data_IF_248833447238
#
_entry.id   IF_248833447238
#
_cell.length_a   1.000
_cell.length_b   1.000
_cell.length_c   1.000
_cell.angle_alpha   90.00
_cell.angle_beta   90.00
_cell.angle_gamma   90.00
#
_symmetry.space_group_name_H-M   'P 1'
#
loop_
_entity.id
_entity.type
_entity.pdbx_description
1 polymer ?
#
# COMPACT_ATOMS: atom_id res chain seq x y z
N UNK A 1 -9.16 5.45 20.50
CA UNK A 1 -9.46 4.78 19.47
C UNK A 1 -10.50 5.62 18.61
N UNK A 2 -9.68 5.75 16.90
CA UNK A 2 -9.09 6.95 16.95
C UNK A 2 -9.74 7.77 15.85
N UNK A 3 -10.10 9.37 15.96
CA UNK A 3 -10.50 10.05 15.39
C UNK A 3 -9.42 10.48 13.73
N UNK A 4 -10.59 10.38 12.95
CA UNK A 4 -9.39 10.67 11.48
C UNK A 4 -9.36 9.64 10.49
N UNK A 5 -8.31 9.48 10.16
CA UNK A 5 -8.10 8.22 9.17
C UNK A 5 -7.93 7.33 9.50
N UNK A 6 -8.14 5.81 9.50
CA UNK A 6 -8.45 4.10 9.83
C UNK A 6 -7.26 3.44 9.52
N UNK A 7 -7.25 3.69 8.02
CA UNK A 7 -6.48 2.42 6.82
C UNK A 7 -6.61 2.88 6.02
N UNK A 8 -5.64 2.55 4.88
CA UNK A 8 -5.41 2.14 3.45
C UNK A 8 -6.59 1.45 3.20
N UNK A 9 -7.60 2.17 2.33
CA UNK A 9 -9.10 1.43 1.64
C UNK A 9 -8.81 0.80 0.51
N UNK A 10 -7.99 1.20 -0.55
CA UNK A 10 -7.92 0.43 -1.87
C UNK A 10 -6.73 1.30 -2.64
N UNK A 11 -6.19 0.97 -3.51
CA UNK A 11 -5.07 1.78 -4.98
C UNK A 11 -5.85 0.69 -6.22
N UNK A 12 -5.81 2.33 -7.06
CA UNK A 12 -6.42 2.25 -8.24
C UNK A 12 -4.97 2.21 -9.10
N UNK A 13 -4.93 1.33 -10.08
CA UNK A 13 -3.34 1.09 -10.20
C UNK A 13 -4.16 0.67 -11.89
N UNK A 14 -2.82 1.62 -13.13
CA UNK A 14 -2.86 1.34 -13.96
C UNK A 14 -2.73 -0.18 -14.56
N UNK A 15 -3.18 -0.80 -15.73
CA UNK A 15 -2.72 -1.91 -16.67
C UNK A 15 -2.90 -2.11 -17.91
N UNK A 16 -1.96 -2.31 -18.38
CA UNK A 16 -2.20 -2.19 -20.16
C UNK A 16 -2.70 -3.59 -20.74
N UNK A 17 -2.94 -4.21 -19.93
CA UNK A 17 -4.23 -5.48 -20.53
C UNK A 17 -4.80 -6.28 -19.34
N UNK A 18 -6.26 -5.65 -19.32
CA UNK A 18 -7.32 -5.86 -17.82
C UNK A 18 -7.59 -7.87 -17.83
N UNK A 19 -7.44 -8.74 -18.82
CA UNK A 19 -7.58 -9.88 -19.02
C UNK A 19 -6.50 -10.17 -18.65
N UNK A 20 -4.78 -9.87 -18.50
CA UNK A 20 -4.02 -10.25 -18.20
C UNK A 20 -3.63 -10.17 -16.42
N UNK A 21 -3.89 -9.16 -16.27
CA UNK A 21 -4.22 -8.60 -15.33
C UNK A 21 -5.23 -9.02 -14.32
N UNK A 22 -6.44 -9.41 -14.59
CA UNK A 22 -7.47 -10.37 -13.94
C UNK A 22 -6.50 -11.70 -13.97
N UNK A 23 -6.33 -12.52 -14.58
CA UNK A 23 -5.77 -13.77 -14.49
C UNK A 23 -4.74 -13.98 -13.38
N UNK A 24 -3.42 -12.91 -13.28
CA UNK A 24 -3.04 -12.84 -12.51
C UNK A 24 -3.54 -12.59 -11.07
N UNK A 25 -4.40 -11.15 -10.81
CA UNK A 25 -4.57 -11.13 -9.45
C UNK A 25 -6.03 -11.67 -8.63
N UNK A 26 -6.63 -12.49 -9.73
CA UNK A 26 -7.12 -13.59 -9.09
C UNK A 26 -6.74 -15.10 -9.56
N UNK A 27 -6.51 -15.74 -10.27
CA UNK A 27 -5.74 -16.83 -10.74
C UNK A 27 -4.64 -17.06 -9.89
N UNK A 28 -3.48 -16.30 -9.71
CA UNK A 28 -2.40 -16.27 -9.20
C UNK A 28 -2.27 -15.72 -7.58
N UNK A 29 -2.80 -14.57 -7.12
CA UNK A 29 -3.04 -13.75 -6.12
C UNK A 29 -3.81 -14.42 -5.23
N UNK A 30 -5.17 -15.10 -5.83
CA UNK A 30 -6.07 -15.52 -5.52
C UNK A 30 -7.58 -14.87 -4.55
N UNK A 31 -7.05 -14.16 -5.36
CA UNK A 31 -8.01 -12.51 -4.95
C UNK A 31 -9.58 -12.61 -5.36
N UNK A 32 -10.39 -12.34 -4.60
CA UNK A 32 -11.94 -12.34 -4.94
C UNK A 32 -11.99 -10.94 -5.92
N UNK A 33 -12.85 -11.33 -7.23
CA UNK A 33 -13.09 -9.99 -7.99
C UNK A 33 -14.62 -9.70 -7.72
N UNK A 34 -15.40 -8.38 -7.26
CA UNK A 34 -16.25 -8.37 -6.49
C UNK A 34 -17.10 -7.53 -7.92
N UNK A 35 -16.74 -6.75 -8.66
CA UNK A 35 -17.66 -6.20 -9.84
C UNK A 35 -16.72 -5.64 -11.12
N UNK A 36 -17.04 -5.56 -11.69
CA UNK A 36 -16.47 -5.48 -13.14
C UNK A 36 -16.92 -4.18 -14.06
N UNK A 37 -16.62 -3.02 -14.30
CA UNK A 37 -16.75 -2.52 -15.34
C UNK A 37 -16.24 -2.67 -17.16
N UNK A 38 -16.70 -1.84 -18.28
CA UNK A 38 -15.63 -1.96 -18.99
C UNK A 38 -14.24 -1.66 -19.47
N UNK A 39 -13.79 -1.06 -18.51
CA UNK A 39 -12.62 -0.34 -18.54
C UNK A 39 -11.89 -1.08 -16.98
N UNK A 40 -12.59 -1.31 -15.96
CA UNK A 40 -11.68 -1.53 -14.61
C UNK A 40 -12.81 -3.02 -14.09
N UNK A 41 -11.60 -4.05 -13.45
CA UNK A 41 -11.97 -4.43 -12.04
C UNK A 41 -11.38 -4.69 -11.12
N UNK A 42 -12.93 -4.84 -9.63
CA UNK A 42 -12.56 -4.30 -8.81
C UNK A 42 -12.37 -5.58 -8.20
N UNK A 43 -11.49 -5.88 -6.71
CA UNK A 43 -10.79 -6.93 -6.47
C UNK A 43 -10.37 -6.84 -4.85
N UNK A 44 -10.81 -7.75 -3.98
CA UNK A 44 -10.52 -8.15 -2.47
C UNK A 44 -10.14 -8.95 -2.52
N UNK A 45 -8.95 -8.85 -1.39
CA UNK A 45 -8.86 -10.52 -0.49
C UNK A 45 -9.91 -10.98 0.34
N UNK A 46 -9.48 -12.38 0.72
CA UNK A 46 -10.33 -13.29 1.17
C UNK A 46 -11.03 -12.68 2.79
N UNK A 47 -10.35 -11.89 3.46
CA UNK A 47 -10.59 -11.34 4.84
C UNK A 47 -11.33 -9.57 4.59
N UNK A 48 -11.03 -9.34 3.46
CA UNK A 48 -11.79 -7.92 3.21
C UNK A 48 -13.00 -7.84 3.22
N UNK A 49 -14.20 -6.50 4.15
CA UNK A 49 -14.99 -6.37 3.71
C UNK A 49 -15.58 -5.63 3.13
N UNK A 50 -15.29 -4.49 2.85
CA UNK A 50 -15.62 -3.76 1.94
C UNK A 50 -15.57 -4.00 0.38
N UNK A 51 -16.05 -3.50 -0.76
CA UNK A 51 -16.25 -3.68 -2.12
C UNK A 51 -14.89 -4.57 -2.75
N UNK A 52 -13.94 -3.62 -2.59
CA UNK A 52 -12.41 -3.72 -3.05
C UNK A 52 -11.78 -2.78 -2.22
N UNK A 53 -10.23 -3.60 -2.45
CA UNK A 53 -9.18 -2.77 -1.93
C UNK A 53 -8.11 -2.83 -3.25
N UNK A 54 -8.33 -3.32 -4.27
CA UNK A 54 -7.78 -3.16 -5.59
C UNK A 54 -8.67 -2.79 -6.61
N UNK A 55 -8.54 -1.50 -7.58
CA UNK A 55 -9.01 -1.20 -8.75
C UNK A 55 -8.32 -1.17 -9.93
N UNK A 56 -8.09 -2.05 -10.87
CA UNK A 56 -7.23 -2.43 -12.09
C UNK A 56 -7.88 -1.65 -13.22
N UNK A 57 -7.14 -0.94 -13.87
CA UNK A 57 -7.98 0.13 -14.37
C UNK A 57 -6.99 -0.19 -16.16
N UNK A 58 -7.94 -0.40 -17.04
CA UNK A 58 -7.17 -0.39 -18.42
C UNK A 58 -6.42 0.99 -18.92
N UNK A 59 -5.42 0.96 -19.49
CA UNK A 59 -4.54 2.17 -19.95
C UNK A 59 -3.65 1.70 -20.68
N UNK A 60 -3.07 2.76 -21.54
CA UNK A 60 -1.32 2.70 -22.24
C UNK A 60 -0.08 2.32 -21.39
N UNK A 61 -0.41 2.61 -20.13
CA UNK A 61 0.81 2.87 -19.23
C UNK A 61 0.46 2.36 -17.80
N UNK A 62 1.26 1.58 -17.27
CA UNK A 62 1.36 0.88 -15.76
C UNK A 62 1.72 2.11 -14.80
N UNK A 63 1.31 2.15 -13.28
CA UNK A 63 1.55 2.95 -12.67
C UNK A 63 0.51 3.12 -11.82
N UNK A 64 0.41 4.10 -10.69
CA UNK A 64 -0.93 4.33 -9.91
C UNK A 64 -1.28 5.48 -10.26
N UNK A 65 -2.67 5.45 -10.70
CA UNK A 65 -3.93 6.17 -10.57
C UNK A 65 -4.13 7.18 -9.75
N UNK A 66 -4.27 5.99 -8.10
CA UNK A 66 -4.54 7.02 -6.98
C UNK A 66 -4.56 6.03 -5.77
N UNK A 67 -4.56 6.78 -4.70
CA UNK A 67 -4.49 5.70 -3.25
C UNK A 67 -5.75 6.55 -2.64
N UNK A 68 -6.34 5.39 -1.91
CA UNK A 68 -7.69 5.94 -0.67
C UNK A 68 -7.64 5.31 0.14
N UNK A 69 -8.11 6.55 1.09
CA UNK A 69 -7.82 6.08 2.61
C UNK A 69 -9.26 6.05 3.34
N UNK A 70 -9.13 5.28 4.26
CA UNK A 70 -10.96 5.18 4.70
C UNK A 70 -10.50 6.29 5.90
N UNK A 71 -11.59 6.84 6.44
CA UNK A 71 -11.90 7.92 7.51
C UNK A 71 -13.12 6.87 8.08
N UNK A 72 -12.92 7.31 9.63
CA UNK A 72 -13.58 7.23 10.47
C UNK A 72 -15.38 7.27 10.53
N UNK A 73 -15.65 9.02 10.41
CA UNK A 73 -17.01 9.61 10.03
C UNK A 73 -16.66 10.63 8.69
N UNK A 74 -18.10 11.29 9.05
CA UNK A 74 -18.02 12.03 8.09
C UNK A 74 -17.67 13.52 8.71
N UNK A 75 -17.75 13.72 10.09
CA UNK A 75 -16.92 14.53 11.05
C UNK A 75 -15.63 15.04 11.08
N UNK A 76 -15.30 14.01 10.57
CA UNK A 76 -13.60 13.79 11.05
C UNK A 76 -13.22 13.63 9.71
N UNK A 77 -13.70 13.33 8.14
CA UNK A 77 -13.79 14.06 7.08
C UNK A 77 -13.61 15.57 6.68
N UNK A 78 -14.80 16.27 7.14
CA UNK A 78 -14.95 17.71 7.25
C UNK A 78 -13.72 17.95 8.11
N UNK A 79 -13.45 17.82 8.98
CA UNK A 79 -11.92 18.17 9.58
C UNK A 79 -11.06 18.39 8.67
N UNK A 80 -10.59 17.20 8.44
CA UNK A 80 -9.64 16.72 7.71
C UNK A 80 -9.32 17.46 6.41
N UNK A 81 -10.69 17.87 5.56
CA UNK A 81 -10.53 18.72 4.82
C UNK A 81 -10.02 20.23 4.96
N UNK A 82 -10.71 20.89 5.98
CA UNK A 82 -10.66 21.99 6.81
C UNK A 82 -8.76 22.32 6.77
N UNK A 83 -8.25 20.79 7.64
CA UNK A 83 -6.91 20.95 7.78
C UNK A 83 -5.85 21.24 6.42
N UNK A 84 -6.60 20.39 5.30
CA UNK A 84 -6.02 20.17 4.23
C UNK A 84 -6.04 21.74 3.32
N UNK A 85 -6.68 22.26 3.57
CA UNK A 85 -6.88 23.95 2.95
C UNK A 85 -5.85 24.48 3.54
N UNK A 86 -5.94 24.28 4.89
CA UNK A 86 -5.32 25.10 6.36
C UNK A 86 -3.68 25.06 5.62
N UNK A 87 -3.80 23.71 5.21
CA UNK A 87 -2.00 23.59 4.79
C UNK A 87 -1.61 23.73 3.35
N UNK A 88 -2.46 24.25 2.68
CA UNK A 88 -2.40 25.31 1.21
C UNK A 88 -2.77 23.94 0.21
N UNK A 89 -3.76 22.85 0.29
CA UNK A 89 -3.82 22.31 -0.67
C UNK A 89 -5.10 22.19 -1.42
N UNK A 90 -4.80 21.91 -2.55
CA UNK A 90 -6.18 22.03 -3.32
C UNK A 90 -7.57 21.00 -3.18
N UNK A 91 -8.18 20.77 -2.45
CA UNK A 91 -9.13 20.15 -2.39
C UNK A 91 -10.38 19.86 -2.98
N UNK A 92 -11.10 18.74 -3.85
CA UNK A 92 -11.71 18.12 -4.56
C UNK A 92 -13.02 17.81 -3.68
N UNK A 93 -14.09 17.55 -3.55
CA UNK A 93 -15.13 16.81 -3.26
C UNK A 93 -15.56 15.77 -4.31
N UNK A 94 -15.64 14.64 -3.84
CA UNK A 94 -16.21 13.26 -4.29
C UNK A 94 -17.49 13.34 -4.19
N UNK A 95 -18.11 12.87 -5.24
CA UNK A 95 -19.66 12.87 -5.03
C UNK A 95 -20.37 11.23 -4.92
N UNK A 96 -21.13 10.70 -4.07
CA UNK A 96 -21.53 9.06 -3.83
C UNK A 96 -21.29 9.00 -5.69
N UNK A 97 -20.91 7.89 -5.92
CA UNK A 97 -20.70 7.13 -6.87
C UNK A 97 -20.09 7.70 -8.14
N UNK A 98 -19.21 9.10 -7.63
CA UNK A 98 -17.91 9.26 -8.82
C UNK A 98 -16.91 8.01 -8.80
N UNK A 99 -16.80 7.29 -7.81
CA UNK A 99 -16.13 6.42 -7.03
C UNK A 99 -17.08 5.16 -7.35
N UNK A 100 -16.67 4.18 -8.38
CA UNK A 100 -17.53 2.82 -8.16
C UNK A 100 -17.80 1.95 -6.99
N UNK A 101 -19.19 1.72 -6.25
CA UNK A 101 -19.16 1.13 -5.04
C UNK A 101 -18.74 2.39 -3.88
N UNK A 102 -18.51 3.36 -3.85
CA UNK A 102 -17.82 4.38 -2.62
C UNK A 102 -18.60 5.41 -2.34
N UNK A 103 -18.50 5.74 -1.30
CA UNK A 103 -19.54 6.75 -0.49
C UNK A 103 -18.78 7.99 -0.84
N UNK A 104 -19.14 9.38 -0.23
CA UNK A 104 -18.50 10.82 -0.53
C UNK A 104 -17.20 10.54 -0.13
N UNK A 105 -16.41 11.61 -0.80
CA UNK A 105 -15.08 11.31 0.13
C UNK A 105 -14.12 13.14 -0.78
N UNK A 106 -12.77 13.03 -0.65
CA UNK A 106 -12.18 13.92 -0.90
C UNK A 106 -11.26 13.87 -1.53
N UNK A 107 -10.48 14.83 -3.17
CA UNK A 107 -9.31 13.98 -3.22
C UNK A 107 -9.11 15.73 -3.50
N UNK A 108 -7.38 14.96 -3.44
CA UNK A 108 -6.15 16.10 -3.35
C UNK A 108 -4.88 15.15 -4.12
N UNK A 109 -4.13 16.29 -4.17
CA UNK A 109 -2.44 16.00 -5.11
C UNK A 109 -1.94 16.10 -3.49
N UNK A 110 -0.87 14.92 -3.57
CA UNK A 110 0.33 15.01 -2.62
C UNK A 110 1.55 16.39 -3.23
N UNK A 111 2.32 16.56 -2.58
CA UNK A 111 3.70 17.29 -3.16
C UNK A 111 4.56 16.44 -3.82
N UNK A 112 4.26 15.15 -3.70
CA UNK A 112 5.35 14.38 -4.64
C UNK A 112 3.87 14.61 -5.94
N UNK A 113 3.46 15.06 -6.16
CA UNK A 113 2.40 14.85 -7.25
C UNK A 113 1.63 13.50 -7.78
N UNK A 114 1.43 12.82 -6.43
CA UNK A 114 0.71 11.41 -6.27
C UNK A 114 -0.98 11.61 -6.43
N UNK A 115 -2.41 11.51 -6.52
CA UNK A 115 -3.29 11.61 -6.38
C UNK A 115 -3.45 10.77 -4.88
N UNK A 116 -4.14 11.28 -3.96
CA UNK A 116 -4.65 10.76 -2.91
C UNK A 116 -6.24 11.06 -2.72
N UNK A 117 -6.76 10.00 -2.07
CA UNK A 117 -8.59 9.97 -1.41
C UNK A 117 -8.61 9.76 -0.34
N UNK A 118 -9.55 10.73 0.17
CA UNK A 118 -10.45 10.24 1.61
C UNK A 118 -12.06 9.83 1.46
N UNK A 119 -12.17 8.78 1.85
CA UNK A 119 -13.68 8.50 2.06
C UNK A 119 -13.91 7.87 3.33
N UNK A 120 -15.21 7.77 3.78
CA UNK A 120 -15.95 7.29 4.75
C UNK A 120 -16.47 5.75 4.13
N UNK A 121 -17.27 5.72 3.62
CA UNK A 121 -18.47 4.39 3.15
C UNK A 121 -18.22 4.11 1.86
N UNK A 122 -18.23 2.50 2.12
CA UNK A 122 -18.37 1.45 0.76
C UNK A 122 -18.89 0.78 0.88
N UNK A 123 -19.50 0.36 -0.28
CA UNK A 123 -20.66 -1.03 -0.11
C UNK A 123 -19.81 -2.12 0.36
N UNK A 124 -20.81 -3.10 1.44
CA UNK A 124 -20.35 -3.91 2.16
C UNK A 124 -20.46 -5.26 1.33
N UNK A 125 -19.25 -6.12 1.45
CA UNK A 125 -19.38 -7.39 0.35
C UNK A 125 -19.11 -8.49 1.20
N UNK A 126 -18.65 -8.16 2.54
CA UNK A 126 -18.62 -8.99 3.38
C UNK A 126 -17.65 -9.89 3.23
N UNK A 127 -16.95 -10.86 4.59
CA UNK A 127 -15.75 -12.07 4.25
C UNK A 127 -15.92 -13.09 3.62
N UNK A 128 -15.03 -13.61 3.01
CA UNK A 128 -14.94 -15.16 2.61
C UNK A 128 -15.92 -15.84 3.92
N UNK A 129 -15.20 -16.13 5.13
CA UNK A 129 -15.79 -16.50 6.44
C UNK A 129 -17.55 -15.59 6.82
N UNK A 130 -18.06 -16.43 7.38
CA UNK A 130 -19.26 -15.60 8.26
C UNK A 130 -18.67 -14.97 9.53
N UNK A 131 -19.78 -14.23 9.51
CA UNK A 131 -19.78 -13.47 11.19
C UNK A 131 -19.87 -13.91 12.19
N UNK A 132 -20.84 -15.42 12.35
CA UNK A 132 -20.88 -16.23 13.69
C UNK A 132 -19.96 -17.29 13.26
N UNK A 133 -19.42 -17.24 14.16
CA UNK A 133 -18.41 -18.60 14.90
C UNK A 133 -17.45 -18.62 13.68
N UNK A 134 -17.07 -18.06 12.76
CA UNK A 134 -16.16 -18.79 11.68
C UNK A 134 -14.66 -19.33 11.75
N UNK A 135 -14.32 -20.41 11.30
CA UNK A 135 -13.04 -20.90 11.33
C UNK A 135 -11.74 -19.86 10.90
N UNK A 136 -10.73 -20.40 11.38
CA UNK A 136 -9.82 -19.45 11.10
C UNK A 136 -9.22 -19.38 9.65
N UNK A 137 -9.47 -20.14 8.79
CA UNK A 137 -9.45 -19.61 7.36
C UNK A 137 -10.40 -20.47 6.41
N UNK A 138 -11.07 -19.55 5.40
CA UNK A 138 -11.62 -20.18 4.26
C UNK A 138 -10.78 -21.50 3.82
N UNK A 139 -12.14 -22.75 3.26
CA UNK A 139 -11.75 -23.59 1.85
C UNK A 139 -11.25 -23.17 0.83
N UNK A 140 -10.99 -23.87 -0.06
CA UNK A 140 -10.50 -23.30 -1.37
C UNK A 140 -9.73 -22.44 -1.71
N UNK A 141 -8.86 -21.64 -1.11
CA UNK A 141 -8.28 -20.99 -1.36
C UNK A 141 -7.08 -21.51 -2.31
N UNK A 142 -7.42 -20.34 -3.85
CA UNK A 142 -6.01 -20.23 -4.82
C UNK A 142 -5.10 -19.90 -4.70
N UNK A 143 -4.39 -20.19 -5.51
CA UNK A 143 -2.80 -19.05 -5.85
C UNK A 143 -2.29 -18.99 -4.43
N UNK A 144 -1.78 -17.99 -3.94
CA UNK A 144 -1.15 -17.26 -2.92
C UNK A 144 -2.11 -17.13 -1.82
N UNK A 145 -3.71 -16.72 -2.36
CA UNK A 145 -4.87 -17.01 -1.52
C UNK A 145 -4.71 -15.53 -0.60
N UNK A 146 -4.30 -14.34 -0.90
CA UNK A 146 -4.04 -13.31 -0.04
C UNK A 146 -5.28 -12.80 0.50
N UNK A 147 -5.28 -12.60 1.77
CA UNK A 147 -6.07 -11.79 2.95
C UNK A 147 -6.65 -10.60 2.94
N UNK A 148 -5.81 -9.59 2.49
CA UNK A 148 -5.95 -8.28 2.54
C UNK A 148 -4.89 -7.42 1.85
N UNK A 149 -4.97 -6.38 0.85
CA UNK A 149 -3.87 -5.43 0.79
C UNK A 149 -3.26 -4.61 2.64
N UNK A 150 -2.06 -4.48 2.48
CA UNK A 150 -1.31 -3.83 3.61
C UNK A 150 -0.49 -2.56 3.35
N UNK A 151 -0.15 -2.12 2.50
CA UNK A 151 0.27 -0.71 2.30
C UNK A 151 0.71 -0.32 0.88
N UNK A 152 1.61 0.43 0.73
CA UNK A 152 2.20 1.22 -0.38
C UNK A 152 3.39 1.84 -0.31
N UNK A 153 3.84 2.12 -1.17
CA UNK A 153 5.21 2.84 -1.00
C UNK A 153 5.36 3.72 -2.57
N UNK A 154 5.82 4.60 -2.36
CA UNK A 154 5.78 5.36 -3.93
C UNK A 154 6.93 6.52 -3.45
N UNK A 155 7.41 7.27 -4.69
CA UNK A 155 8.73 8.05 -4.41
C UNK A 155 8.44 9.55 -4.64
N UNK A 156 9.34 10.25 -4.23
CA UNK A 156 9.12 11.56 -4.20
C UNK A 156 10.59 12.10 -4.67
N UNK A 157 10.30 13.17 -5.26
CA UNK A 157 11.52 14.45 -5.77
C UNK A 157 12.48 14.56 -4.35
N UNK A 158 11.07 15.15 -3.33
CA UNK A 158 11.68 15.60 -1.90
C UNK A 158 10.88 14.72 -1.23
N UNK A 159 10.69 14.00 -0.54
CA UNK A 159 10.39 12.99 0.11
C UNK A 159 9.61 14.04 1.90
N UNK A 160 10.70 14.59 1.93
CA UNK A 160 10.51 14.86 3.17
C UNK A 160 9.06 16.42 3.68
N UNK A 161 9.04 16.59 2.30
CA UNK A 161 7.67 17.38 1.71
C UNK A 161 6.25 17.02 2.13
N UNK A 162 6.13 15.80 1.71
CA UNK A 162 5.42 14.57 1.29
C UNK A 162 4.80 14.15 3.03
N UNK A 163 6.39 13.60 3.29
CA UNK A 163 6.00 13.32 5.14
C UNK A 163 5.74 14.22 5.64
N UNK A 164 6.08 15.36 5.65
CA UNK A 164 5.26 16.39 6.35
C UNK A 164 4.23 16.86 5.86
N UNK A 165 3.70 16.83 4.95
CA UNK A 165 1.93 16.64 4.27
C UNK A 165 1.36 15.88 5.07
N UNK A 166 1.93 14.66 4.69
CA UNK A 166 0.95 13.72 5.63
C UNK A 166 1.10 13.58 6.86
N UNK A 167 2.33 13.82 7.61
CA UNK A 167 1.91 13.78 9.27
C UNK A 167 0.91 14.94 9.56
N UNK A 168 1.08 16.45 9.13
CA UNK A 168 0.80 17.74 9.57
C UNK A 168 -0.15 18.33 9.00
N UNK A 169 -1.03 17.36 7.70
CA UNK A 169 -2.33 17.90 7.25
C UNK A 169 -3.46 16.68 7.01
N UNK A 170 -2.62 15.42 7.54
CA UNK A 170 -3.89 14.55 7.70
C UNK A 170 -3.56 13.21 8.73
N UNK A 171 -2.67 13.67 9.71
CA UNK A 171 -2.65 12.92 10.84
C UNK A 171 -1.53 11.85 11.00
N UNK A 172 -1.01 11.42 10.20
CA UNK A 172 0.04 10.22 10.03
C UNK A 172 0.76 10.06 11.13
N UNK A 173 1.37 8.51 11.85
CA UNK A 173 2.29 8.80 12.77
C UNK A 173 3.25 8.04 11.44
N UNK A 174 4.60 8.40 12.31
CA UNK A 174 5.69 7.75 11.63
C UNK A 174 6.50 6.96 12.71
N UNK A 175 6.77 5.40 11.94
CA UNK A 175 7.05 4.11 12.74
C UNK A 175 8.78 4.34 12.54
N UNK A 176 9.24 4.56 11.42
CA UNK A 176 10.56 4.74 11.16
C UNK A 176 11.17 5.63 10.50
N UNK A 177 11.92 6.27 9.77
CA UNK A 177 13.06 7.18 9.26
C UNK A 177 14.05 6.66 8.78
N UNK A 178 14.66 6.83 7.61
CA UNK A 178 15.96 6.84 6.89
C UNK A 178 16.71 8.69 7.07
N UNK A 179 17.48 8.79 8.31
CA UNK A 179 18.68 9.95 7.87
C UNK A 179 19.68 9.70 7.55
N UNK A 180 20.36 11.38 6.95
CA UNK A 180 21.86 11.66 6.57
C UNK A 180 22.79 11.06 7.82
N UNK A 181 22.70 10.96 8.86
CA UNK A 181 23.45 10.53 10.13
C UNK A 181 22.83 10.80 11.37
N UNK A 182 22.98 10.46 12.25
CA UNK A 182 22.76 10.40 13.94
C UNK A 182 22.05 11.66 14.40
N UNK A 183 22.49 13.04 13.76
CA UNK A 183 22.37 14.06 14.28
C UNK A 183 21.28 14.57 13.13
N UNK A 184 20.91 14.37 12.51
CA UNK A 184 19.70 14.70 11.13
C UNK A 184 18.30 14.06 11.60
N UNK A 185 17.51 14.97 11.84
CA UNK A 185 16.43 14.98 11.92
C UNK A 185 15.15 14.68 10.36
N UNK A 186 15.69 15.43 9.53
CA UNK A 186 14.65 15.53 8.14
C UNK A 186 15.04 14.01 7.39
N UNK A 187 13.77 13.37 7.33
CA UNK A 187 13.75 12.15 6.91
C UNK A 187 14.27 12.16 5.29
N UNK A 188 14.86 11.46 4.56
CA UNK A 188 15.43 10.97 3.26
C UNK A 188 14.26 10.12 2.67
N UNK A 189 13.89 9.17 3.77
CA UNK A 189 12.60 8.26 3.54
C UNK A 189 12.06 7.84 4.77
N UNK A 190 10.88 7.76 4.81
CA UNK A 190 9.65 7.54 5.92
C UNK A 190 8.69 6.33 5.63
N UNK A 191 8.44 5.83 6.77
CA UNK A 191 7.21 5.09 7.08
C UNK A 191 6.31 5.47 7.76
N UNK A 192 5.46 5.52 7.42
CA UNK A 192 4.29 6.02 7.74
C UNK A 192 3.01 5.28 8.41
N UNK A 193 2.48 5.89 9.18
CA UNK A 193 0.95 4.72 9.86
C UNK A 193 -0.46 5.81 9.91
N UNK A 194 -1.41 5.07 10.22
CA UNK A 194 -2.55 5.39 10.50
C UNK A 194 -3.31 3.86 11.42
N UNK A 195 -2.77 2.86 10.82
CA UNK A 195 -3.14 1.79 11.59
C UNK A 195 -2.35 1.24 12.44
N UNK A 196 -2.27 -0.43 12.50
CA UNK A 196 -1.70 -0.70 13.55
C UNK A 196 0.02 -1.61 13.25
N UNK A 197 0.32 -1.54 11.91
CA UNK A 197 1.32 -2.02 10.97
C UNK A 197 2.04 -0.87 11.10
N UNK A 198 3.52 -1.50 10.93
CA UNK A 198 4.61 -0.66 10.71
C UNK A 198 4.33 0.86 9.97
N UNK A 199 3.82 0.72 8.86
CA UNK A 199 3.34 1.52 7.95
C UNK A 199 1.99 0.71 6.85
N UNK A 200 1.53 2.36 6.89
CA UNK A 200 0.21 2.02 5.79
C UNK A 200 1.06 2.78 4.29
N UNK A 201 1.99 3.45 4.64
CA UNK A 201 2.14 4.54 3.49
C UNK A 201 3.59 4.56 3.65
N UNK A 202 4.74 4.53 2.44
CA UNK A 202 5.98 4.57 2.42
C UNK A 202 6.70 5.88 0.87
N UNK A 203 7.69 6.39 1.72
CA UNK A 203 8.17 7.28 0.91
C UNK A 203 9.63 7.24 0.63
N UNK A 204 10.03 7.31 -0.30
CA UNK A 204 11.60 7.21 -0.51
C UNK A 204 12.06 8.01 -1.56
N UNK A 205 12.97 8.42 -1.86
CA UNK A 205 13.60 9.34 -2.84
C UNK A 205 13.17 8.67 -4.15
N UNK A 206 12.96 9.15 -5.30
CA UNK A 206 13.19 9.04 -6.93
C UNK A 206 11.79 9.56 -7.81
N UNK A 207 11.11 9.88 -9.18
CA UNK A 207 10.68 10.85 -9.33
C UNK A 207 9.59 10.52 -9.04
N UNK A 208 8.98 12.06 -8.86
CA UNK A 208 7.62 12.11 -8.31
C UNK A 208 6.39 11.53 -9.45
N UNK A 209 5.24 11.55 -8.86
CA UNK A 209 3.87 10.64 -9.40
C UNK A 209 4.54 9.23 -9.56
N UNK A 210 5.48 8.70 -9.19
CA UNK A 210 5.57 6.97 -9.47
C UNK A 210 5.69 6.32 -8.63
N UNK A 211 5.23 4.84 -8.80
CA UNK A 211 4.33 3.99 -7.64
C UNK A 211 5.56 2.91 -7.63
N UNK A 212 6.64 2.37 -6.44
CA UNK A 212 7.45 1.89 -5.72
C UNK A 212 6.69 0.18 -5.88
N UNK A 213 5.81 0.00 -5.05
CA UNK A 213 5.40 -0.92 -4.92
C UNK A 213 3.96 -1.05 -4.53
N UNK A 214 2.88 -1.59 -4.19
CA UNK A 214 1.67 -1.88 -3.38
C UNK A 214 1.40 -3.30 -2.80
N UNK A 215 1.46 -3.61 -1.63
CA UNK A 215 1.50 -5.02 -0.76
C UNK A 215 0.37 -5.91 -0.47
N UNK A 216 0.00 -7.14 -0.17
CA UNK A 216 -0.42 -8.00 0.16
C UNK A 216 0.27 -8.41 1.36
N UNK A 217 -0.79 -8.36 2.52
CA UNK A 217 0.01 -9.27 3.75
C UNK A 217 -0.43 -10.45 3.42
N UNK A 218 0.25 -11.58 4.06
CA UNK A 218 0.02 -12.74 4.72
C UNK A 218 -0.10 -13.15 5.86
N UNK A 219 -0.72 -13.85 6.79
CA UNK A 219 -0.51 -14.57 8.13
C UNK A 219 1.03 -14.71 8.74
N UNK A 220 2.02 -15.92 7.60
CA UNK A 220 2.57 -16.69 8.05
C UNK A 220 3.44 -16.84 7.29
N UNK A 221 5.05 -16.97 7.76
CA UNK A 221 6.45 -17.21 7.08
C UNK A 221 6.12 -18.19 5.84
N UNK A 222 5.45 -18.82 6.02
CA UNK A 222 5.24 -20.12 5.44
C UNK A 222 3.98 -19.86 4.17
N UNK A 223 3.18 -19.28 4.07
CA UNK A 223 2.90 -18.28 3.06
C UNK A 223 3.72 -17.79 2.35
N UNK A 224 4.49 -17.25 2.94
CA UNK A 224 5.51 -16.30 2.45
C UNK A 224 5.83 -17.40 0.84
N UNK A 225 7.08 -18.16 1.65
CA UNK A 225 7.41 -19.44 0.95
C UNK A 225 6.50 -20.27 -0.34
N UNK A 226 5.32 -19.97 0.42
CA UNK A 226 4.35 -20.98 -0.64
C UNK A 226 3.99 -19.78 -2.21
N UNK A 227 3.90 -18.60 -1.60
CA UNK A 227 4.23 -17.12 -2.62
C UNK A 227 4.78 -17.41 -3.68
N UNK A 228 6.56 -17.48 -3.24
CA UNK A 228 7.33 -17.89 -4.00
C UNK A 228 7.11 -19.26 -4.68
N UNK A 229 6.21 -20.46 -4.76
CA UNK A 229 6.37 -21.72 -5.53
C UNK A 229 5.09 -21.27 -6.48
N UNK A 230 4.18 -20.29 -6.12
CA UNK A 230 3.53 -20.39 -6.81
C UNK A 230 3.42 -19.37 -7.83
N UNK A 231 4.32 -18.14 -7.41
CA UNK A 231 5.10 -17.17 -8.82
C UNK A 231 6.22 -18.20 -9.43
N UNK A 232 6.74 -19.24 -9.26
CA UNK A 232 7.67 -19.90 -9.74
C UNK A 232 6.72 -20.97 -10.62
N UNK A 233 6.23 -21.40 -10.53
CA UNK A 233 4.68 -21.96 -11.14
C UNK A 233 4.32 -21.14 -12.42
N UNK A 234 3.73 -20.37 -12.16
CA UNK A 234 2.79 -19.11 -13.05
C UNK A 234 4.15 -18.44 -13.35
N UNK A 235 5.39 -18.70 -14.13
CA UNK A 235 6.15 -17.51 -14.67
C UNK A 235 6.21 -16.01 -14.49
N UNK A 236 5.87 -15.83 -12.74
CA UNK A 236 5.69 -14.63 -12.51
C UNK A 236 6.83 -14.21 -12.16
N UNK A 237 7.63 -12.80 -13.17
CA UNK A 237 8.48 -12.23 -12.35
C UNK A 237 8.87 -11.90 -11.51
N UNK A 238 9.64 -12.83 -10.73
CA UNK A 238 10.26 -12.72 -9.51
C UNK A 238 11.32 -11.36 -9.25
N UNK A 239 11.17 -10.38 -8.95
CA UNK A 239 12.77 -9.15 -8.39
C UNK A 239 13.56 -9.45 -7.32
N UNK A 240 13.24 -9.71 -6.27
CA UNK A 240 13.54 -9.98 -4.88
C UNK A 240 13.02 -10.84 -4.78
N UNK A 241 13.79 -12.40 -4.28
CA UNK A 241 13.01 -13.37 -3.34
C UNK A 241 12.59 -12.90 -1.94
N UNK A 242 12.85 -14.43 -1.23
CA UNK A 242 12.32 -14.00 0.02
C UNK A 242 13.73 -13.24 0.99
N UNK A 243 13.17 -12.33 1.22
CA UNK A 243 13.96 -11.23 2.45
C UNK A 243 13.69 -10.80 3.30
N UNK A 244 14.21 -10.26 4.47
CA UNK A 244 13.86 -9.52 5.66
C UNK A 244 14.21 -8.40 5.36
N UNK A 245 13.86 -7.27 6.13
CA UNK A 245 13.95 -5.85 6.10
C UNK A 245 14.30 -6.01 7.46
N UNK A 246 15.68 -4.65 8.06
CA UNK A 246 15.87 -4.73 9.29
C UNK A 246 14.81 -3.15 9.31
N UNK A 247 14.36 -2.45 7.94
CA UNK A 247 13.15 -1.21 8.52
C UNK A 247 11.75 -2.53 8.40
N UNK A 248 11.08 -1.57 9.21
CA UNK A 248 10.01 -2.50 9.35
C UNK A 248 9.50 -3.78 10.14
N UNK A 249 11.20 -4.57 10.10
CA UNK A 249 11.29 -6.14 10.40
C UNK A 249 10.17 -6.77 9.40
N UNK A 250 9.85 -6.47 8.14
CA UNK A 250 8.79 -7.38 7.33
C UNK A 250 9.98 -8.26 6.91
N UNK A 251 9.13 -9.55 6.23
CA UNK A 251 9.42 -10.23 5.73
C UNK A 251 8.99 -10.36 4.27
N UNK A 252 9.44 -10.15 3.18
CA UNK A 252 8.73 -10.03 1.66
C UNK A 252 9.50 -11.08 0.58
N UNK A 253 8.45 -10.96 -0.49
CA UNK A 253 8.72 -11.02 -1.82
C UNK A 253 8.57 -10.07 -2.71
N UNK A 254 9.72 -9.20 -3.59
CA UNK A 254 8.83 -8.30 -4.79
C UNK A 254 8.97 -9.41 -6.07
N UNK A 255 7.80 -9.01 -6.67
CA UNK A 255 7.30 -9.38 -7.68
C UNK A 255 6.34 -8.42 -8.82
N UNK A 256 6.71 -8.73 -10.12
CA UNK A 256 5.85 -7.62 -11.22
C UNK A 256 4.79 -8.67 -11.48
N UNK A 257 3.53 -7.70 -11.55
CA UNK A 257 2.28 -7.69 -12.30
C UNK A 257 2.42 -7.90 -14.11
N UNK A 258 1.53 -8.09 -14.92
CA UNK A 258 2.13 -8.39 -15.85
C UNK A 258 2.23 -7.13 -16.87
N UNK A 259 1.56 -6.07 -16.15
CA UNK A 259 1.97 -4.69 -16.98
C UNK A 259 3.16 -4.16 -16.36
N UNK A 260 3.67 -4.68 -15.50
CA UNK A 260 5.41 -4.26 -14.72
C UNK A 260 5.01 -3.54 -13.77
N UNK A 261 4.19 -3.43 -13.15
CA UNK A 261 3.52 -3.10 -11.62
C UNK A 261 4.50 -3.56 -10.45
N UNK A 262 5.27 -3.22 -9.87
CA UNK A 262 5.83 -3.70 -8.72
C UNK A 262 4.48 -3.93 -7.43
N UNK A 263 4.88 -5.12 -7.07
CA UNK A 263 3.82 -6.00 -5.98
C UNK A 263 5.10 -6.55 -4.92
N UNK A 264 4.23 -6.32 -3.59
CA UNK A 264 4.56 -6.92 -2.15
C UNK A 264 4.02 -7.91 -2.03
N UNK A 265 4.51 -9.41 -1.43
CA UNK A 265 3.99 -10.12 -0.42
C UNK A 265 4.65 -9.76 1.12
N UNK A 266 3.98 -9.50 2.16
CA UNK A 266 4.23 -9.07 3.34
C UNK A 266 3.73 -10.02 4.44
N UNK A 267 4.69 -9.96 5.51
CA UNK A 267 4.28 -10.60 6.40
C UNK A 267 5.28 -10.50 8.08
N UNK A 268 4.85 -10.14 8.98
CA UNK A 268 5.34 -9.88 10.37
C UNK A 268 5.74 -8.60 10.71
N UNK A 269 6.87 -7.99 10.74
CA UNK A 269 6.83 -6.82 11.50
C UNK A 269 6.25 -6.54 12.92
N UNK A 270 6.06 -5.43 12.96
CA UNK A 270 5.95 -5.36 14.67
C UNK A 270 4.57 -4.28 14.91
N UNK A 271 3.78 -4.37 15.75
CA UNK A 271 2.54 -3.12 15.85
C UNK A 271 3.39 -1.78 16.24
N UNK A 272 2.98 -0.53 15.45
CA UNK A 272 2.79 0.50 15.76
C UNK A 272 1.76 1.36 16.42
N UNK A 273 2.44 2.01 17.07
CA UNK A 273 1.38 2.82 18.41
C UNK A 273 1.75 4.49 18.09
N UNK A 274 0.68 5.01 18.28
CA UNK A 274 1.22 6.50 18.40
C UNK A 274 2.56 7.32 18.99
N UNK A 275 2.59 6.64 20.18
CA UNK A 275 3.30 7.34 21.28
C UNK A 275 4.68 6.61 20.74
N UNK A 276 5.10 5.65 19.90
CA UNK A 276 6.33 5.05 19.88
C UNK A 276 7.58 5.94 19.20
N UNK A 277 8.92 5.49 20.33
CA UNK A 277 9.98 6.53 19.31
C UNK A 277 9.91 5.99 17.72
N UNK A 278 10.36 7.07 17.48
CA UNK A 278 10.83 6.49 16.09
C UNK A 278 11.75 6.21 15.75
N UNK A 279 12.29 5.13 15.03
CA UNK A 279 13.05 4.23 14.70
C UNK A 279 13.91 5.34 13.94
N UNK A 280 15.24 5.43 14.16
CA UNK A 280 16.01 5.94 12.92
C UNK A 280 16.93 5.28 12.14
N UNK A 281 17.32 4.93 10.86
CA UNK A 281 18.24 4.56 10.22
C UNK A 281 19.38 5.41 9.44
N UNK A 282 20.66 5.18 9.69
CA UNK A 282 21.47 6.53 8.90
C UNK A 282 21.69 5.85 7.48
N UNK A 283 22.15 6.37 6.57
CA UNK A 283 22.23 6.62 5.12
C UNK A 283 23.53 5.41 5.02
N UNK A 284 24.62 5.19 5.84
CA UNK A 284 25.66 4.18 6.01
C UNK A 284 25.05 2.94 6.20
N UNK A 285 23.98 2.71 7.10
CA UNK A 285 23.04 1.32 7.57
C UNK A 285 22.25 1.64 6.75
N UNK A 286 21.61 1.89 5.70
CA UNK A 286 20.92 1.53 4.67
C UNK A 286 20.45 0.38 3.89
N UNK A 287 21.91 0.04 3.44
CA UNK A 287 21.81 -1.67 2.82
C UNK A 287 21.03 -2.59 4.01
N UNK A 288 21.39 -2.72 5.08
CA UNK A 288 20.89 -3.30 6.15
C UNK A 288 19.74 -3.38 6.26
N UNK A 289 19.21 -2.24 6.45
CA UNK A 289 18.08 -1.68 7.21
C UNK A 289 16.76 -2.13 5.50
N UNK A 290 17.24 -2.32 3.94
CA UNK A 290 16.70 -2.89 3.20
C UNK A 290 16.61 -4.08 3.16
N UNK A 291 17.55 -4.87 3.43
CA UNK A 291 17.57 -6.25 3.03
C UNK A 291 18.64 -6.92 4.27
N UNK A 292 18.16 -7.28 5.19
CA UNK A 292 19.08 -7.61 6.44
C UNK A 292 19.99 -8.75 6.00
N UNK A 293 18.99 -9.76 5.53
CA UNK A 293 20.08 -10.91 4.93
C UNK A 293 20.85 -10.69 3.93
N UNK A 294 20.70 -9.92 3.12
CA UNK A 294 21.43 -9.77 1.57
C UNK A 294 21.72 -8.68 1.54
N UNK A 295 22.58 -7.86 2.30
CA UNK A 295 23.05 -6.16 2.33
C UNK A 295 23.60 -5.74 1.25
N UNK A 296 24.19 -6.48 0.34
CA UNK A 296 24.96 -5.77 -0.69
C UNK A 296 24.68 -4.60 -1.69
N UNK A 297 25.69 -3.24 -1.42
CA UNK A 297 24.80 -1.97 -1.86
C UNK A 297 24.62 -2.16 -3.03
N UNK A 298 25.53 -2.69 -4.04
CA UNK A 298 25.07 -3.01 -5.67
C UNK A 298 23.43 -3.24 -5.99
N UNK A 299 23.17 -4.50 -4.82
CA UNK A 299 21.36 -4.89 -4.96
C UNK A 299 20.44 -3.85 -4.72
N UNK A 300 20.84 -2.94 -3.59
CA UNK A 300 20.14 -1.78 -2.58
C UNK A 300 19.71 -1.22 -4.16
N UNK A 301 20.60 -0.15 -4.67
CA UNK A 301 20.54 0.84 -5.55
C UNK A 301 19.71 0.07 -6.89
N UNK A 302 19.56 -1.17 -7.27
CA UNK A 302 18.87 -1.53 -8.62
C UNK A 302 17.20 -1.85 -7.92
N UNK A 303 17.12 -2.59 -6.18
CA UNK A 303 16.14 -2.40 -5.75
C UNK A 303 15.52 -1.32 -5.35
N UNK A 304 15.72 -0.20 -5.25
CA UNK A 304 15.17 1.49 -4.83
C UNK A 304 14.84 2.17 -6.00
N UNK A 305 15.69 2.32 -6.81
CA UNK A 305 15.67 2.63 -8.55
C UNK A 305 14.61 2.02 -9.27
N UNK A 306 14.04 1.21 -8.89
CA UNK A 306 12.68 0.15 -9.74
C UNK A 306 11.57 0.87 -9.39
N UNK A 307 10.26 1.85 -10.61
CA UNK A 307 9.02 2.63 -10.20
C UNK A 307 8.18 1.73 -11.56
N UNK A 308 7.03 1.93 -11.83
CA UNK A 308 5.90 2.13 -12.65
C UNK A 308 5.73 3.34 -12.73
#
# INVERSE_FOLDING_TARGET
MGEGIMRLGFVSVNVTDLEAARKHYVEVMGMQMTDRTENEIYLKGWDEYDHHSIVLRQSNRAGLDKMAFKVHTYEDMEQLEKQLQQYGASVQRVSKGENHKVGEGLRFRLPSGHTMELFVEMEYKGKALPQVNPAPWPEGLIGVGAPRIDHLLITAERPHETVDFLMKALNFYMSEKVVENERSETPIAAWLFRSYTPHDIAIIPGKDEKLHHFAFWLDEFNELRKAGDVFSKHDVPIDVGIERHGITRGQTIYYFDPSGNRNEVFTGGYIAYPDMPVVKWTVDQLARGIFYFNHRQEWIEGFTGVTT
#
